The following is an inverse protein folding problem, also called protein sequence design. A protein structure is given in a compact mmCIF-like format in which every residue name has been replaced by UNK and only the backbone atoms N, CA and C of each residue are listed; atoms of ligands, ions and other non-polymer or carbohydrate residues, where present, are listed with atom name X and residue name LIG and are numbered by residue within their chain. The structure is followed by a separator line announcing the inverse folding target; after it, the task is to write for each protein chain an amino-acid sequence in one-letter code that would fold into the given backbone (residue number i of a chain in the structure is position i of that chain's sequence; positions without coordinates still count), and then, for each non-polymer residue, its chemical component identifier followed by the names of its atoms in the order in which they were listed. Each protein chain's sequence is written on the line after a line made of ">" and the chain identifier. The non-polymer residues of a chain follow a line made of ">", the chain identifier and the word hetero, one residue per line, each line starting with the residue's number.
data_IF_484489639225
#
_entry.id   IF_484489639225
#
_cell.length_a   1.000
_cell.length_b   1.000
_cell.length_c   1.000
_cell.angle_alpha   90.00
_cell.angle_beta   90.00
_cell.angle_gamma   90.00
#
_symmetry.space_group_name_H-M   'P 1'
#
loop_
_entity.id
_entity.type
_entity.pdbx_description
1 polymer ?
#
# COMPACT_ATOMS: atom_id res chain seq x y z
N UNK A 1 -22.55 -9.52 -3.60
CA UNK A 1 -21.76 -9.11 -4.55
C UNK A 1 -20.18 -9.31 -3.58
N UNK A 2 -19.43 -10.22 -4.27
CA UNK A 2 -17.88 -10.49 -4.13
C UNK A 2 -16.96 -10.46 -5.00
N UNK A 3 -15.55 -9.14 -4.56
CA UNK A 3 -14.73 -8.84 -5.53
C UNK A 3 -13.58 -9.94 -5.26
N UNK A 4 -13.34 -10.83 -5.49
CA UNK A 4 -12.19 -11.92 -5.43
C UNK A 4 -11.51 -12.25 -7.09
N UNK A 5 -10.39 -12.07 -6.40
CA UNK A 5 -9.27 -11.72 -7.45
C UNK A 5 -8.25 -13.21 -7.34
N UNK A 6 -8.20 -13.60 -8.72
CA UNK A 6 -6.45 -14.39 -8.77
C UNK A 6 -5.55 -13.62 -9.59
N UNK A 7 -4.56 -14.21 -8.56
CA UNK A 7 -3.02 -13.38 -8.85
C UNK A 7 -2.12 -14.54 -9.95
N UNK A 8 -1.26 -14.11 -9.95
CA UNK A 8 -0.48 -14.77 -11.10
C UNK A 8 0.55 -16.11 -10.05
N UNK A 9 0.06 -17.08 -11.08
CA UNK A 9 0.66 -18.32 -11.01
C UNK A 9 1.98 -18.50 -11.20
N UNK A 10 2.95 -18.82 -10.36
CA UNK A 10 4.60 -19.63 -11.21
C UNK A 10 4.27 -21.00 -10.47
N UNK A 11 5.69 -21.64 -11.25
CA UNK A 11 6.53 -22.78 -10.64
C UNK A 11 7.72 -22.99 -10.21
N UNK A 12 7.76 -23.55 -9.04
CA UNK A 12 8.84 -24.18 -8.77
C UNK A 12 9.50 -24.54 -9.92
N UNK A 13 11.30 -24.68 -8.93
CA UNK A 13 12.08 -25.64 -10.39
C UNK A 13 11.57 -26.96 -10.40
N UNK A 14 10.81 -27.52 -8.92
CA UNK A 14 10.62 -28.93 -8.79
C UNK A 14 8.89 -28.90 -9.45
N UNK A 15 8.28 -28.32 -10.10
CA UNK A 15 7.46 -28.29 -11.01
C UNK A 15 5.67 -27.77 -10.14
N UNK A 16 6.58 -27.53 -8.37
CA UNK A 16 5.10 -27.36 -7.71
C UNK A 16 4.41 -25.71 -7.87
N UNK A 17 3.01 -25.91 -8.05
CA UNK A 17 2.68 -24.33 -7.90
C UNK A 17 2.86 -23.33 -6.66
N UNK A 18 3.55 -21.95 -7.49
CA UNK A 18 3.27 -21.16 -6.51
C UNK A 18 2.44 -19.90 -6.59
N UNK A 19 1.15 -19.56 -5.75
CA UNK A 19 0.32 -18.71 -5.55
C UNK A 19 -0.47 -18.18 -4.80
N UNK A 20 -1.11 -16.75 -4.67
CA UNK A 20 -1.74 -16.46 -3.38
C UNK A 20 -2.97 -17.61 -2.41
N UNK A 21 -2.70 -17.84 -1.51
CA UNK A 21 -3.97 -18.68 -1.04
C UNK A 21 -5.68 -18.45 -1.58
N UNK A 22 -5.87 -17.00 -1.33
CA UNK A 22 -7.09 -16.93 -2.08
C UNK A 22 -7.38 -17.68 -3.49
N UNK A 23 -6.19 -17.10 -4.43
CA UNK A 23 -6.03 -17.84 -5.77
C UNK A 23 -6.31 -19.43 -5.75
N UNK A 24 -5.34 -19.96 -5.01
CA UNK A 24 -5.63 -21.55 -4.44
C UNK A 24 -7.24 -21.98 -4.34
N UNK A 25 -7.88 -21.44 -3.35
CA UNK A 25 -8.88 -21.44 -2.95
C UNK A 25 -9.88 -21.36 -4.12
N UNK A 26 -10.06 -20.37 -4.78
CA UNK A 26 -11.02 -20.22 -6.21
C UNK A 26 -10.64 -21.32 -7.39
N UNK A 27 -9.62 -22.02 -7.37
CA UNK A 27 -8.97 -22.88 -8.10
C UNK A 27 -9.60 -23.90 -7.63
N UNK A 28 -9.53 -24.99 -6.24
CA UNK A 28 -10.25 -25.70 -5.60
C UNK A 28 -11.46 -26.31 -6.00
N UNK A 29 -11.34 -27.11 -5.41
CA UNK A 29 -12.82 -28.03 -5.98
C UNK A 29 -13.51 -27.83 -4.61
N UNK A 30 -13.25 -27.01 -3.46
CA UNK A 30 -13.64 -26.86 -2.08
C UNK A 30 -14.84 -25.70 -2.67
N UNK A 31 -13.96 -24.86 -3.92
CA UNK A 31 -14.95 -23.49 -4.38
C UNK A 31 -16.00 -24.07 -5.41
N UNK A 32 -15.73 -25.16 -6.20
CA UNK A 32 -16.13 -25.21 -7.32
C UNK A 32 -17.43 -25.73 -6.39
N UNK A 33 -17.67 -26.76 -5.64
CA UNK A 33 -18.38 -27.57 -5.01
C UNK A 33 -18.72 -26.86 -3.77
N UNK A 34 -18.61 -25.37 -3.44
CA UNK A 34 -19.19 -24.48 -2.27
C UNK A 34 -20.55 -24.78 -2.14
N UNK A 35 -20.79 -24.70 -1.26
CA UNK A 35 -22.66 -25.27 -0.40
C UNK A 35 -23.13 -23.72 -1.39
N UNK A 36 -24.68 -24.64 -1.71
CA UNK A 36 -25.61 -24.00 -2.11
C UNK A 36 -26.38 -23.28 -0.87
N UNK A 37 -25.77 -21.85 -0.69
CA UNK A 37 -26.27 -21.24 -0.24
C UNK A 37 -26.16 -19.17 -0.43
N UNK A 38 -26.47 -18.74 0.48
CA UNK A 38 -27.23 -17.50 -0.19
C UNK A 38 -25.31 -16.77 0.48
N UNK A 39 -24.76 -17.00 0.99
CA UNK A 39 -23.39 -16.71 1.31
C UNK A 39 -22.21 -17.38 0.46
N UNK A 40 -22.71 -17.94 -0.41
CA UNK A 40 -21.88 -18.83 -1.39
C UNK A 40 -22.18 -18.33 -2.53
N UNK A 41 -23.49 -17.95 -2.91
CA UNK A 41 -23.78 -17.32 -4.19
C UNK A 41 -23.85 -15.69 -4.03
N UNK A 42 -23.20 -15.50 -4.77
CA UNK A 42 -22.17 -14.60 -5.66
C UNK A 42 -23.21 -13.97 -6.97
N UNK A 43 -23.05 -12.28 -6.95
CA UNK A 43 -23.95 -12.30 -8.57
C UNK A 43 -22.84 -12.30 -9.73
N UNK A 44 -21.73 -12.26 -9.54
CA UNK A 44 -20.37 -12.87 -10.46
C UNK A 44 -20.26 -14.37 -10.46
N UNK A 45 -20.19 -14.79 -11.86
CA UNK A 45 -19.97 -16.38 -12.17
C UNK A 45 -18.42 -16.59 -11.82
N UNK A 46 -18.42 -17.87 -11.83
CA UNK A 46 -16.96 -18.55 -11.17
C UNK A 46 -15.81 -17.92 -12.15
N UNK A 47 -16.02 -18.01 -13.30
CA UNK A 47 -14.91 -17.87 -14.86
C UNK A 47 -14.79 -16.01 -14.76
N UNK A 48 -15.16 -15.14 -13.89
CA UNK A 48 -14.75 -13.86 -13.82
C UNK A 48 -14.13 -14.02 -12.55
N UNK A 49 -14.50 -14.67 -11.70
CA UNK A 49 -13.54 -14.85 -10.68
C UNK A 49 -12.15 -15.34 -10.89
N UNK A 50 -12.26 -16.38 -11.70
CA UNK A 50 -10.79 -17.00 -12.16
C UNK A 50 -10.11 -16.52 -13.29
N UNK A 51 -10.52 -15.26 -13.94
CA UNK A 51 -9.64 -14.63 -14.94
C UNK A 51 -8.25 -14.07 -14.25
N UNK A 52 -7.45 -13.76 -15.45
CA UNK A 52 -5.97 -13.91 -14.97
C UNK A 52 -5.98 -12.23 -15.48
N UNK A 53 -6.41 -11.49 -16.31
CA UNK A 53 -6.50 -9.64 -16.39
C UNK A 53 -7.67 -9.13 -14.99
N UNK A 54 -6.68 -8.39 -14.53
CA UNK A 54 -7.60 -7.76 -13.37
C UNK A 54 -8.64 -6.76 -13.72
N UNK A 55 -8.32 -5.61 -14.97
CA UNK A 55 -8.77 -4.91 -15.05
C UNK A 55 -10.09 -5.18 -15.81
N UNK A 56 -9.94 -6.41 -16.99
CA UNK A 56 -11.26 -6.99 -17.68
C UNK A 56 -12.33 -8.00 -16.23
N UNK A 57 -11.97 -8.68 -15.59
CA UNK A 57 -12.21 -8.79 -14.44
C UNK A 57 -13.43 -8.06 -13.41
N UNK A 58 -12.33 -6.93 -13.07
CA UNK A 58 -13.15 -5.76 -12.27
C UNK A 58 -14.47 -5.10 -12.94
N UNK A 59 -13.79 -4.77 -14.14
CA UNK A 59 -15.36 -4.69 -14.87
C UNK A 59 -16.16 -5.35 -15.18
N UNK A 60 -16.31 -6.76 -15.49
CA UNK A 60 -17.34 -7.52 -15.57
C UNK A 60 -17.78 -7.44 -14.31
N UNK A 61 -16.72 -8.35 -13.14
CA UNK A 61 -17.99 -8.07 -11.47
C UNK A 61 -18.36 -6.65 -11.52
N UNK A 62 -18.31 -5.71 -11.62
CA UNK A 62 -18.94 -4.49 -11.41
C UNK A 62 -20.41 -4.27 -12.52
N UNK A 63 -20.35 -5.12 -13.61
CA UNK A 63 -21.54 -4.73 -14.56
C UNK A 63 -22.18 -6.10 -13.91
N UNK A 64 -21.84 -7.58 -13.61
CA UNK A 64 -22.30 -8.44 -13.42
C UNK A 64 -23.74 -7.82 -11.70
N UNK A 65 -22.87 -6.97 -10.96
CA UNK A 65 -23.45 -6.70 -9.85
C UNK A 65 -24.28 -5.26 -10.10
N UNK A 66 -23.72 -4.69 -10.78
CA UNK A 66 -25.03 -3.53 -11.00
C UNK A 66 -26.43 -4.29 -12.27
N UNK A 67 -26.12 -5.30 -12.53
CA UNK A 67 -27.16 -5.77 -13.48
C UNK A 67 -28.15 -6.56 -12.12
N UNK A 68 -28.10 -7.06 -11.27
CA UNK A 68 -28.31 -7.94 -10.79
C UNK A 68 -28.51 -7.08 -9.12
N UNK A 69 -28.27 -5.66 -9.10
CA UNK A 69 -28.46 -4.43 -8.02
C UNK A 69 -29.14 -5.12 -6.87
N UNK A 70 -30.85 -5.30 -7.28
CA UNK A 70 -31.47 -5.58 -6.25
C UNK A 70 -31.44 -6.38 -5.41
N UNK A 71 -30.90 -7.70 -5.31
CA UNK A 71 -30.16 -8.82 -5.09
C UNK A 71 -29.10 -8.35 -4.06
N UNK A 72 -28.22 -7.55 -4.24
CA UNK A 72 -27.23 -7.48 -3.37
C UNK A 72 -26.94 -7.13 -1.75
N UNK A 73 -26.87 -8.49 -0.93
CA UNK A 73 -27.26 -7.87 0.11
C UNK A 73 -25.72 -8.04 0.97
N UNK A 74 -24.81 -8.31 0.52
CA UNK A 74 -23.29 -8.35 1.01
C UNK A 74 -22.96 -7.65 -0.36
N UNK A 75 -21.43 -6.74 0.12
CA UNK A 75 -20.77 -5.96 -0.62
C UNK A 75 -18.94 -6.81 -0.22
N UNK A 76 -18.08 -7.20 -0.95
CA UNK A 76 -16.94 -7.68 -0.36
C UNK A 76 -16.11 -7.92 -1.11
N UNK A 77 -14.63 -7.57 -0.71
CA UNK A 77 -13.08 -7.87 -0.51
C UNK A 77 -12.12 -8.30 0.23
N UNK A 78 -11.55 -8.66 -0.05
CA UNK A 78 -10.38 -9.35 0.50
C UNK A 78 -9.90 -8.29 2.04
N UNK A 79 -9.55 -6.76 1.50
CA UNK A 79 -9.27 -5.66 1.60
C UNK A 79 -9.73 -4.45 1.65
N UNK A 80 -9.53 -3.00 2.44
CA UNK A 80 -10.38 -2.40 2.12
C UNK A 80 -10.01 -1.94 1.15
N UNK A 81 -8.35 -1.31 0.67
CA UNK A 81 -7.74 -1.39 -0.60
C UNK A 81 -8.40 -2.01 -1.90
N UNK A 82 -9.19 -2.69 -1.67
CA UNK A 82 -9.58 -3.90 -3.18
C UNK A 82 -11.03 -3.01 -3.39
N UNK A 83 -11.56 -2.88 -2.30
CA UNK A 83 -12.86 -2.39 -2.25
C UNK A 83 -12.64 -0.38 -2.38
N UNK A 84 -11.98 0.28 -2.27
CA UNK A 84 -11.64 1.40 -2.72
C UNK A 84 -11.53 1.36 -4.33
N UNK A 85 -10.20 0.41 -4.77
CA UNK A 85 -9.77 -0.09 -6.09
C UNK A 85 -11.49 -0.32 -6.66
N UNK A 86 -12.61 -1.17 -6.15
CA UNK A 86 -13.52 -1.50 -7.23
C UNK A 86 -14.23 0.37 -7.28
N UNK A 87 -14.57 0.97 -6.19
CA UNK A 87 -15.46 2.32 -6.50
C UNK A 87 -14.21 3.06 -7.27
N UNK A 88 -13.37 3.33 -7.15
CA UNK A 88 -12.07 3.73 -8.32
C UNK A 88 -12.92 3.95 -9.68
N UNK A 89 -12.63 2.19 -10.03
CA UNK A 89 -12.77 1.55 -11.22
C UNK A 89 -14.69 1.82 -11.84
N UNK A 90 -15.16 1.87 -10.70
CA UNK A 90 -16.60 2.38 -11.14
C UNK A 90 -16.96 4.11 -11.14
N UNK A 91 -16.82 4.42 -11.08
CA UNK A 91 -16.03 6.53 -10.72
C UNK A 91 -15.93 6.30 -12.39
N UNK A 92 -14.58 5.94 -12.78
CA UNK A 92 -13.80 5.90 -14.43
C UNK A 92 -15.10 5.13 -14.96
N UNK A 93 -15.69 4.56 -15.17
CA UNK A 93 -16.51 2.99 -15.73
C UNK A 93 -17.77 2.82 -15.95
N UNK A 94 -18.50 3.78 -14.98
CA UNK A 94 -19.97 4.14 -14.88
C UNK A 94 -20.96 4.02 -16.62
N UNK A 95 -19.79 5.03 -17.26
CA UNK A 95 -20.71 5.21 -18.60
C UNK A 95 -20.31 4.13 -19.54
N UNK A 96 -19.48 3.75 -19.53
CA UNK A 96 -19.05 2.62 -20.59
C UNK A 96 -20.46 1.39 -19.86
N UNK A 97 -20.46 1.10 -18.39
CA UNK A 97 -21.32 0.26 -17.55
C UNK A 97 -22.61 0.11 -18.09
N UNK A 98 -23.18 1.93 -18.01
CA UNK A 98 -24.29 1.74 -18.09
C UNK A 98 -24.58 1.58 -19.84
N UNK A 99 -23.62 1.81 -20.56
CA UNK A 99 -24.12 2.18 -22.25
C UNK A 99 -24.08 0.15 -22.82
N UNK A 100 -23.22 -0.60 -21.60
CA UNK A 100 -23.23 -1.95 -21.71
C UNK A 100 -24.66 -2.60 -20.94
N UNK A 101 -25.38 -2.20 -20.41
CA UNK A 101 -26.69 -2.40 -19.79
C UNK A 101 -27.41 -1.96 -20.60
N UNK A 102 -27.75 -0.75 -21.29
CA UNK A 102 -28.66 -0.35 -21.98
C UNK A 102 -28.68 -1.24 -23.24
N UNK A 103 -27.32 -1.62 -23.70
CA UNK A 103 -27.42 -2.22 -24.98
C UNK A 103 -27.64 -3.69 -24.72
N UNK A 104 -27.62 -4.23 -23.91
CA UNK A 104 -27.07 -5.84 -23.40
C UNK A 104 -25.96 -6.07 -23.97
N UNK A 105 -25.30 -5.67 -24.29
CA UNK A 105 -23.85 -6.36 -24.92
C UNK A 105 -22.57 -5.84 -24.11
N UNK A 106 -21.89 -6.57 -24.04
CA UNK A 106 -20.36 -6.17 -23.29
C UNK A 106 -19.36 -5.86 -24.45
N UNK A 107 -18.57 -4.44 -24.21
CA UNK A 107 -17.85 -4.03 -24.65
C UNK A 107 -16.38 -4.73 -25.49
N UNK A 108 -16.26 -4.15 -26.43
CA UNK A 108 -15.10 -5.46 -27.55
C UNK A 108 -13.88 -5.35 -26.39
N UNK A 109 -13.02 -4.52 -25.96
CA UNK A 109 -12.15 -4.36 -25.66
C UNK A 109 -11.84 -5.43 -24.55
N UNK A 110 -12.78 -6.10 -23.68
CA UNK A 110 -12.85 -7.22 -22.88
C UNK A 110 -12.70 -8.52 -24.00
N UNK A 111 -11.22 -9.23 -24.06
CA UNK A 111 -10.55 -10.31 -24.97
C UNK A 111 -10.87 -11.67 -23.83
N UNK A 112 -11.32 -11.64 -22.61
CA UNK A 112 -11.07 -13.02 -22.28
C UNK A 112 -12.33 -13.82 -22.17
N UNK A 113 -12.08 -14.94 -23.04
CA UNK A 113 -13.49 -15.88 -23.56
C UNK A 113 -14.17 -16.00 -22.07
N UNK A 114 -13.81 -16.65 -21.20
CA UNK A 114 -14.63 -16.88 -19.82
C UNK A 114 -15.62 -15.84 -19.80
N UNK A 115 -15.16 -14.23 -19.48
CA UNK A 115 -15.69 -12.89 -18.96
C UNK A 115 -17.02 -12.85 -19.95
N UNK A 116 -16.47 -12.76 -21.25
CA UNK A 116 -17.25 -12.32 -22.36
C UNK A 116 -18.56 -13.55 -22.49
N UNK A 117 -18.27 -14.80 -21.85
CA UNK A 117 -19.27 -15.71 -22.06
C UNK A 117 -20.25 -15.59 -20.93
N UNK A 118 -19.43 -15.35 -20.13
CA UNK A 118 -20.36 -15.20 -18.52
C UNK A 118 -20.78 -14.13 -18.45
N UNK A 119 -20.54 -13.52 -18.46
CA UNK A 119 -21.46 -11.84 -18.64
C UNK A 119 -22.15 -11.81 -19.66
N UNK A 120 -22.15 -12.27 -20.79
CA UNK A 120 -23.26 -12.40 -21.86
C UNK A 120 -24.58 -13.50 -21.37
N UNK A 121 -24.52 -14.39 -20.30
CA UNK A 121 -25.67 -15.45 -19.70
C UNK A 121 -25.89 -13.82 -19.27
N UNK A 122 -25.17 -13.05 -17.81
CA UNK A 122 -26.02 -12.62 -17.00
C UNK A 122 -27.04 -11.58 -17.91
N UNK A 123 -26.28 -10.50 -19.11
CA UNK A 123 -27.25 -9.87 -19.72
C UNK A 123 -28.40 -10.39 -20.56
N UNK A 124 -27.88 -11.48 -20.80
CA UNK A 124 -28.93 -12.20 -21.80
C UNK A 124 -28.97 -11.66 -22.92
N UNK A 125 -28.20 -10.50 -23.40
CA UNK A 125 -28.75 -10.16 -24.84
C UNK A 125 -29.71 -8.81 -25.02
N UNK A 126 -30.60 -8.99 -23.92
CA UNK A 126 -31.82 -7.86 -23.37
C UNK A 126 -31.49 -6.40 -22.97
N UNK A 127 -32.08 -5.58 -23.81
CA UNK A 127 -31.55 -4.29 -23.68
C UNK A 127 -32.33 -3.80 -22.00
N UNK A 128 -32.21 -3.22 -21.68
CA UNK A 128 -31.63 -2.43 -20.08
C UNK A 128 -32.14 -1.06 -19.71
N UNK A 129 -32.43 -0.40 -21.04
CA UNK A 129 -32.24 1.25 -20.53
C UNK A 129 -32.88 1.69 -19.58
N UNK A 130 -33.91 1.52 -19.32
CA UNK A 130 -34.58 2.23 -17.38
C UNK A 130 -33.17 1.48 -16.97
N UNK A 131 -33.09 0.43 -16.11
CA UNK A 131 -31.85 0.15 -15.32
C UNK A 131 -30.67 1.21 -15.41
N UNK A 132 -30.41 1.35 -16.87
CA UNK A 132 -29.19 2.40 -17.61
C UNK A 132 -29.46 3.54 -16.61
N UNK A 133 -30.90 4.12 -17.31
CA UNK A 133 -30.86 5.51 -16.72
C UNK A 133 -30.87 5.76 -15.48
N UNK A 134 -30.96 4.45 -14.68
CA UNK A 134 -31.20 4.65 -13.18
C UNK A 134 -29.86 5.17 -12.70
N UNK A 135 -29.01 3.96 -13.15
CA UNK A 135 -27.88 3.74 -12.58
C UNK A 135 -27.12 5.56 -12.98
N UNK A 136 -27.16 5.60 -14.53
CA UNK A 136 -25.99 7.14 -14.67
C UNK A 136 -27.11 8.27 -13.85
N UNK A 137 -28.30 8.47 -13.66
CA UNK A 137 -29.10 9.46 -12.57
C UNK A 137 -28.24 9.09 -11.43
N UNK A 138 -27.55 8.04 -10.70
CA UNK A 138 -27.16 7.92 -9.84
C UNK A 138 -25.89 8.62 -9.73
N UNK A 139 -24.40 8.20 -10.07
CA UNK A 139 -23.39 8.17 -11.05
C UNK A 139 -23.13 9.58 -11.20
N UNK A 140 -23.97 9.88 -11.78
CA UNK A 140 -23.87 11.60 -12.50
C UNK A 140 -23.91 12.77 -11.08
N UNK A 141 -24.24 12.02 -9.56
CA UNK A 141 -24.20 13.06 -9.00
C UNK A 141 -22.92 13.90 -8.87
N UNK A 142 -22.86 15.31 -7.84
CA UNK A 142 -21.48 16.04 -7.55
C UNK A 142 -21.27 14.97 -6.38
N UNK A 143 -21.82 14.20 -5.52
CA UNK A 143 -21.10 13.79 -5.11
C UNK A 143 -21.33 12.41 -4.80
N UNK A 144 -20.47 11.62 -4.76
CA UNK A 144 -20.38 9.92 -4.32
C UNK A 144 -20.62 9.69 -2.48
N UNK A 145 -21.11 10.54 -2.24
CA UNK A 145 -21.13 10.20 -0.68
C UNK A 145 -22.17 9.23 -0.75
N UNK A 146 -21.93 8.17 -0.04
CA UNK A 146 -23.49 6.89 0.39
C UNK A 146 -23.71 6.14 -0.72
N UNK A 147 -22.92 6.58 -2.28
CA UNK A 147 -22.97 5.83 -3.59
C UNK A 147 -22.88 4.16 -3.49
N UNK A 148 -22.12 3.03 -2.42
CA UNK A 148 -22.52 1.96 -2.49
C UNK A 148 -24.27 1.92 -1.98
N UNK A 149 -24.66 2.46 -1.27
CA UNK A 149 -26.25 2.32 -0.75
C UNK A 149 -27.06 2.46 -1.63
N UNK A 150 -26.60 3.68 -2.62
CA UNK A 150 -28.12 4.09 -3.70
C UNK A 150 -27.30 3.21 -4.63
N UNK A 151 -26.58 2.52 -5.21
CA UNK A 151 -26.27 1.54 -6.20
C UNK A 151 -26.99 0.55 -5.55
N UNK A 152 -26.82 -0.06 -4.66
CA UNK A 152 -27.40 -1.21 -4.16
C UNK A 152 -28.39 -1.38 -2.73
N UNK A 153 -29.29 -0.69 -3.02
CA UNK A 153 -30.43 -0.76 -1.75
C UNK A 153 -30.05 -1.61 -0.90
N UNK A 154 -30.63 -2.79 -1.19
CA UNK A 154 -30.80 -3.88 -0.29
C UNK A 154 -29.23 -4.06 0.86
N UNK A 155 -27.78 -4.05 -0.04
CA UNK A 155 -26.51 -3.54 0.69
C UNK A 155 -27.12 -3.71 2.25
N UNK A 156 -26.81 -5.21 3.30
CA UNK A 156 -26.63 -4.99 4.45
C UNK A 156 -25.28 -4.21 5.44
N UNK A 157 -24.09 -4.86 4.59
CA UNK A 157 -23.03 -4.55 5.19
C UNK A 157 -21.93 -4.73 4.40
N UNK A 158 -20.99 -3.78 4.41
CA UNK A 158 -19.20 -4.06 3.28
C UNK A 158 -18.81 -4.51 4.49
N UNK A 159 -18.01 -6.39 3.69
CA UNK A 159 -16.77 -7.11 4.10
C UNK A 159 -15.15 -6.76 3.37
N UNK A 160 -14.78 -6.27 4.42
CA UNK A 160 -13.03 -6.01 3.86
C UNK A 160 -12.68 -5.72 5.44
N UNK A 161 -11.29 -6.38 5.27
CA UNK A 161 -10.14 -6.51 6.24
C UNK A 161 -9.94 -4.60 6.57
N UNK A 162 -10.47 -4.39 7.79
CA UNK A 162 -9.95 -2.67 7.97
C UNK A 162 -9.14 -2.58 9.21
N UNK A 163 -8.55 -3.73 9.59
CA UNK A 163 -7.58 -3.61 10.49
C UNK A 163 -5.99 -3.46 10.32
N UNK A 164 -4.76 -3.02 11.05
CA UNK A 164 -3.66 -2.61 10.82
C UNK A 164 -3.37 -1.68 9.73
N UNK A 165 -2.29 -1.99 8.63
CA UNK A 165 -2.62 -0.90 7.66
C UNK A 165 -3.73 -0.02 6.90
N UNK A 166 -4.93 -1.27 6.86
CA UNK A 166 -5.64 -0.65 5.83
C UNK A 166 -6.81 0.04 7.09
N UNK A 167 -6.92 0.46 8.01
CA UNK A 167 -7.10 1.33 8.84
C UNK A 167 -7.06 2.97 7.73
N UNK A 168 -6.06 3.20 7.47
CA UNK A 168 -6.26 4.33 6.10
C UNK A 168 -6.95 4.46 5.41
N UNK A 169 -7.91 3.38 5.15
CA UNK A 169 -9.04 3.30 4.26
C UNK A 169 -10.26 3.91 4.61
N UNK A 170 -10.42 3.33 6.28
CA UNK A 170 -11.68 3.57 6.95
C UNK A 170 -12.48 5.40 6.27
N UNK A 171 -11.49 6.16 6.58
CA UNK A 171 -12.77 7.72 5.82
C UNK A 171 -13.09 7.45 4.64
N UNK A 172 -12.22 7.08 3.38
CA UNK A 172 -12.77 6.50 2.21
C UNK A 172 -14.01 5.85 2.16
N UNK A 173 -13.53 4.71 2.73
CA UNK A 173 -14.71 3.91 2.87
C UNK A 173 -16.37 4.20 3.81
N UNK A 174 -16.35 5.03 5.33
CA UNK A 174 -17.28 5.81 5.73
C UNK A 174 -17.90 7.17 4.33
N UNK A 175 -17.34 7.56 3.20
CA UNK A 175 -17.83 8.53 2.48
C UNK A 175 -18.80 7.56 1.93
N UNK A 176 -18.14 6.24 1.04
CA UNK A 176 -18.42 5.93 -0.17
C UNK A 176 -20.13 5.04 0.09
N UNK A 177 -19.74 4.30 1.33
CA UNK A 177 -20.96 3.39 2.24
C UNK A 177 -21.79 4.51 3.00
N UNK A 178 -21.45 5.58 3.58
CA UNK A 178 -22.40 6.38 4.75
C UNK A 178 -22.69 5.53 5.64
N UNK A 179 -24.03 4.60 6.05
CA UNK A 179 -24.14 4.52 7.25
C UNK A 179 -24.33 2.52 7.80
N UNK A 180 -23.50 2.14 6.08
CA UNK A 180 -23.38 0.65 6.20
C UNK A 180 -22.74 0.06 6.64
N UNK A 181 -22.34 -0.29 7.44
CA UNK A 181 -21.27 -1.64 8.27
C UNK A 181 -20.64 -1.92 7.54
N UNK A 182 -19.10 -1.91 8.72
CA UNK A 182 -17.79 -2.70 7.63
C UNK A 182 -17.28 -3.58 8.67
N UNK A 183 -17.32 -4.77 8.02
CA UNK A 183 -17.08 -5.96 9.04
C UNK A 183 -16.17 -6.47 8.36
N UNK A 184 -14.89 -6.47 9.19
CA UNK A 184 -13.75 -7.07 9.41
C UNK A 184 -14.36 -8.70 10.14
N UNK A 185 -14.14 -9.48 9.40
CA UNK A 185 -14.68 -11.38 9.92
C UNK A 185 -13.94 -11.98 9.96
N UNK A 186 -12.25 -12.12 9.04
CA UNK A 186 -10.89 -13.26 9.65
C UNK A 186 -9.72 -12.84 9.73
N UNK A 187 -9.11 -13.29 10.48
CA UNK A 187 -7.87 -12.75 11.00
C UNK A 187 -6.99 -14.05 10.05
N UNK A 188 -6.34 -14.02 9.31
CA UNK A 188 -5.58 -15.18 8.27
C UNK A 188 -3.69 -14.91 7.97
N UNK A 189 -3.28 -15.52 7.43
CA UNK A 189 -1.93 -15.39 6.30
C UNK A 189 -1.88 -16.46 5.14
N UNK A 190 -0.75 -16.41 4.52
CA UNK A 190 -0.26 -17.16 4.30
C UNK A 190 0.09 -18.76 5.02
N UNK A 191 0.95 -18.71 5.80
CA UNK A 191 1.12 -19.81 6.79
C UNK A 191 0.01 -20.88 7.89
N UNK A 192 -1.11 -20.18 8.11
CA UNK A 192 -2.31 -20.12 8.80
C UNK A 192 -3.81 -19.27 8.65
N UNK A 193 -5.02 -19.99 8.81
CA UNK A 193 -6.10 -19.17 9.17
C UNK A 193 -5.17 -18.90 10.80
N UNK A 194 -5.75 -17.66 11.25
CA UNK A 194 -5.35 -17.68 12.68
C UNK A 194 -6.85 -17.96 13.57
N UNK A 195 -7.90 -16.56 13.09
CA UNK A 195 -8.91 -16.87 14.19
C UNK A 195 -10.34 -15.81 12.93
N UNK A 196 -11.27 -15.33 13.74
CA UNK A 196 -12.48 -14.88 13.47
C UNK A 196 -12.82 -13.90 14.20
N UNK A 197 -13.55 -12.44 13.99
CA UNK A 197 -14.31 -11.20 14.30
C UNK A 197 -15.68 -11.95 15.21
N UNK A 198 -16.36 -11.95 16.71
CA UNK A 198 -17.07 -12.70 17.18
C UNK A 198 -18.21 -11.72 17.32
N UNK A 199 -17.75 -10.47 16.91
CA UNK A 199 -18.23 -8.81 17.14
C UNK A 199 -18.36 -8.45 16.02
N UNK A 200 -18.79 -8.94 14.83
CA UNK A 200 -18.78 -8.66 13.27
C UNK A 200 -19.45 -6.92 13.35
N UNK A 201 -20.23 -6.45 14.13
CA UNK A 201 -20.91 -5.45 14.00
C UNK A 201 -20.32 -4.58 14.73
N UNK A 202 -19.47 -4.42 15.63
CA UNK A 202 -18.50 -3.41 16.58
C UNK A 202 -17.87 -2.73 15.30
N UNK A 203 -17.14 -1.64 16.05
CA UNK A 203 -16.95 -0.21 15.39
C UNK A 203 -15.52 -0.91 14.64
N UNK A 204 -14.68 -0.35 13.80
CA UNK A 204 -13.63 -0.69 13.14
C UNK A 204 -12.58 -0.54 14.50
N UNK A 205 -12.43 0.51 14.93
CA UNK A 205 -11.37 0.43 16.24
C UNK A 205 -11.44 -0.49 17.52
N UNK A 206 -12.16 -1.17 17.45
CA UNK A 206 -12.80 -2.07 18.78
C UNK A 206 -12.51 -3.88 18.13
N UNK A 207 -12.23 -3.55 17.11
CA UNK A 207 -11.91 -5.23 16.70
C UNK A 207 -11.32 -5.89 16.96
N UNK A 208 -11.21 -7.12 17.14
CA UNK A 208 -10.55 -7.87 17.74
C UNK A 208 -11.06 -9.52 16.91
N UNK A 209 -10.01 -10.06 17.05
CA UNK A 209 -10.29 -11.86 16.53
C UNK A 209 -9.82 -12.75 17.55
N UNK A 210 -10.97 -13.88 17.68
CA UNK A 210 -10.29 -14.79 18.99
C UNK A 210 -10.20 -16.15 17.69
N UNK A 211 -9.18 -16.35 18.43
CA UNK A 211 -8.01 -17.41 17.39
C UNK A 211 -8.58 -18.76 17.68
N UNK A 212 -8.65 -19.43 16.81
CA UNK A 212 -9.54 -20.90 16.83
C UNK A 212 -8.30 -22.07 16.97
N UNK A 213 -8.21 -22.11 17.89
CA UNK A 213 -7.24 -23.02 18.95
C UNK A 213 -7.43 -24.72 17.81
N UNK A 214 -8.05 -25.16 17.41
CA UNK A 214 -8.09 -26.27 16.44
C UNK A 214 -7.22 -26.12 15.01
N UNK A 215 -6.99 -24.83 14.89
CA UNK A 215 -6.17 -24.74 13.33
C UNK A 215 -4.94 -25.18 13.54
N UNK A 216 -4.38 -24.47 14.16
CA UNK A 216 -2.80 -24.38 14.73
C UNK A 216 -2.50 -24.06 15.97
N UNK A 217 -1.25 -24.52 16.49
CA UNK A 217 -0.72 -24.72 17.61
C UNK A 217 -0.15 -23.15 18.04
N UNK A 218 -0.56 -22.03 18.74
CA UNK A 218 -0.44 -20.60 19.12
C UNK A 218 0.45 -20.64 19.83
N UNK A 219 1.71 -20.04 20.18
CA UNK A 219 2.55 -19.30 21.04
C UNK A 219 2.64 -18.51 20.93
N UNK A 220 3.53 -17.30 22.39
CA UNK A 220 3.72 -15.74 22.10
C UNK A 220 4.46 -15.29 23.06
N UNK A 221 5.23 -14.39 22.32
CA UNK A 221 6.45 -13.69 22.82
C UNK A 221 5.98 -12.45 23.13
N UNK A 222 5.90 -12.29 24.83
CA UNK A 222 5.84 -10.90 25.27
C UNK A 222 6.43 -9.88 24.46
N UNK A 223 5.91 -8.63 24.51
CA UNK A 223 6.75 -7.56 23.70
C UNK A 223 6.86 -6.59 24.71
N UNK A 224 6.75 -6.52 26.03
CA UNK A 224 7.32 -5.80 26.93
C UNK A 224 7.92 -6.90 28.63
N UNK A 225 8.63 -6.61 28.61
CA UNK A 225 9.57 -7.43 29.99
C UNK A 225 10.83 -7.95 29.69
N UNK A 226 11.39 -8.37 30.88
CA UNK A 226 12.86 -9.21 30.46
C UNK A 226 12.24 -10.74 29.91
N UNK A 227 12.77 -10.73 28.57
CA UNK A 227 12.68 -12.09 27.50
C UNK A 227 12.01 -13.16 28.30
N UNK A 228 10.95 -12.72 28.42
CA UNK A 228 10.13 -13.94 29.07
C UNK A 228 9.51 -15.27 28.68
N UNK A 229 9.74 -15.99 29.02
CA UNK A 229 9.15 -17.80 28.21
C UNK A 229 8.07 -17.53 27.38
N UNK A 230 7.83 -18.23 26.25
CA UNK A 230 7.16 -18.35 25.12
C UNK A 230 6.05 -18.87 25.90
N UNK A 231 4.49 -18.11 25.86
CA UNK A 231 3.55 -18.44 25.97
C UNK A 231 2.48 -19.42 25.57
N UNK A 232 1.77 -20.40 26.56
CA UNK A 232 0.67 -20.85 25.63
C UNK A 232 -0.32 -20.25 25.19
N UNK A 233 -1.09 -20.46 24.61
CA UNK A 233 -2.36 -19.22 24.15
C UNK A 233 -3.54 -19.26 25.42
N UNK A 234 -3.62 -20.10 26.38
CA UNK A 234 -4.34 -19.95 27.67
C UNK A 234 -3.68 -19.59 28.31
N UNK A 235 -2.29 -18.56 28.65
CA UNK A 235 -1.44 -18.19 29.43
C UNK A 235 -1.23 -16.61 29.01
N UNK A 236 -1.92 -16.25 27.99
CA UNK A 236 -1.76 -14.68 27.66
C UNK A 236 -2.59 -13.71 28.19
N UNK A 237 -2.32 -12.78 28.83
CA UNK A 237 -2.80 -11.63 29.96
C UNK A 237 -3.32 -10.18 29.10
N UNK A 238 -4.73 -10.35 29.52
CA UNK A 238 -4.96 -8.95 29.22
C UNK A 238 -4.81 -7.62 29.19
N UNK A 239 -4.61 -6.87 27.83
CA UNK A 239 -3.87 -5.82 28.08
C UNK A 239 -2.54 -5.63 27.45
N UNK A 240 -1.68 -7.28 27.53
CA UNK A 240 -0.57 -6.99 26.96
C UNK A 240 -0.52 -7.40 25.37
N UNK A 241 0.60 -7.24 25.04
CA UNK A 241 0.88 -7.47 23.79
C UNK A 241 2.45 -8.44 23.78
N UNK A 242 1.85 -9.10 22.31
CA UNK A 242 2.88 -10.29 21.95
C UNK A 242 3.25 -10.08 20.29
N UNK A 243 4.28 -11.15 20.52
CA UNK A 243 4.68 -11.41 18.83
C UNK A 243 3.99 -12.99 18.53
N UNK A 244 3.38 -13.41 17.45
CA UNK A 244 2.65 -14.62 17.24
C UNK A 244 3.81 -15.42 16.49
N UNK A 245 3.74 -16.53 17.48
CA UNK A 245 4.09 -17.70 16.56
C UNK A 245 3.42 -18.85 16.38
N UNK A 246 3.55 -19.75 15.83
CA UNK A 246 2.61 -20.83 15.17
C UNK A 246 2.92 -21.89 14.52
N UNK A 247 2.87 -23.03 14.92
CA UNK A 247 3.06 -24.30 14.74
C UNK A 247 1.72 -25.36 14.02
N UNK A 248 2.15 -25.40 12.64
CA UNK A 248 0.85 -25.87 11.55
C UNK A 248 0.87 -27.41 11.09
N UNK A 249 0.10 -28.07 10.66
CA UNK A 249 0.11 -29.42 10.26
C UNK A 249 0.47 -29.44 8.61
N UNK A 250 1.68 -28.15 8.20
CA UNK A 250 2.58 -28.43 7.20
C UNK A 250 3.53 -28.12 7.69
N UNK A 251 4.27 -28.30 8.79
CA UNK A 251 5.71 -28.39 8.65
C UNK A 251 6.35 -26.95 9.31
N UNK A 252 5.73 -26.05 9.71
CA UNK A 252 6.04 -25.09 9.99
C UNK A 252 5.99 -25.20 11.80
N UNK A 253 7.06 -24.51 12.62
CA UNK A 253 7.20 -25.30 13.78
C UNK A 253 7.97 -23.86 13.99
N UNK A 254 6.99 -23.74 15.68
CA UNK A 254 7.20 -22.54 16.11
C UNK A 254 8.00 -21.00 15.04
N UNK A 255 7.18 -21.12 13.91
CA UNK A 255 7.57 -19.90 12.99
C UNK A 255 6.88 -18.43 13.67
N UNK A 256 8.18 -17.63 13.36
CA UNK A 256 7.83 -16.45 13.63
C UNK A 256 7.00 -15.75 12.61
N UNK A 257 5.49 -15.23 12.67
CA UNK A 257 4.70 -14.37 11.73
C UNK A 257 5.27 -13.18 11.52
N UNK A 258 5.33 -12.55 12.46
CA UNK A 258 5.80 -11.21 12.42
C UNK A 258 4.79 -10.44 13.03
N UNK A 259 3.91 -11.04 12.97
CA UNK A 259 2.62 -9.88 13.82
C UNK A 259 2.67 -9.37 15.32
N UNK A 260 2.13 -8.55 15.30
CA UNK A 260 2.12 -7.66 16.82
C UNK A 260 0.78 -7.96 17.06
N UNK A 261 0.05 -8.27 18.34
CA UNK A 261 -1.06 -8.62 18.75
C UNK A 261 -1.29 -7.99 20.12
N UNK A 262 -2.48 -7.46 20.77
CA UNK A 262 -2.39 -7.38 21.71
C UNK A 262 -4.07 -8.01 22.38
N UNK A 263 -3.88 -8.78 23.57
CA UNK A 263 -5.11 -9.12 24.05
C UNK A 263 -5.78 -8.22 24.74
N UNK A 264 -7.12 -8.14 24.15
CA UNK A 264 -8.23 -7.43 24.06
C UNK A 264 -9.34 -7.60 25.01
N UNK A 265 -9.74 -9.39 25.02
CA UNK A 265 -10.77 -9.76 25.83
C UNK A 265 -10.51 -11.04 25.94
N UNK A 266 -11.51 -11.94 26.08
CA UNK A 266 -11.85 -13.17 26.09
C UNK A 266 -12.75 -13.76 25.69
N UNK A 267 -13.24 -14.52 24.52
CA UNK A 267 -14.75 -15.20 24.45
C UNK A 267 -14.73 -16.49 24.77
N UNK A 268 -15.44 -16.61 26.18
CA UNK A 268 -14.76 -17.81 27.02
C UNK A 268 -13.61 -17.80 27.41
N UNK A 269 -12.78 -19.13 27.27
CA UNK A 269 -11.52 -19.27 27.38
C UNK A 269 -10.41 -18.41 26.80
N UNK A 270 -11.04 -18.47 25.07
CA UNK A 270 -10.16 -18.37 23.91
C UNK A 270 -10.27 -16.83 24.20
N UNK A 271 -8.74 -16.24 24.02
CA UNK A 271 -8.26 -15.01 24.29
C UNK A 271 -8.70 -13.94 22.37
N UNK A 272 -8.78 -12.60 22.71
CA UNK A 272 -9.52 -11.96 21.81
C UNK A 272 -8.30 -11.36 21.34
N UNK A 273 -8.24 -11.29 19.91
CA UNK A 273 -6.35 -10.02 20.08
C UNK A 273 -6.73 -9.16 19.14
N UNK A 274 -6.26 -7.50 19.40
CA UNK A 274 -6.44 -6.65 18.40
C UNK A 274 -5.15 -6.61 17.69
N UNK A 275 -5.05 -6.44 16.46
CA UNK A 275 -3.98 -6.60 15.82
C UNK A 275 -3.56 -5.39 15.31
N UNK A 276 -1.90 -5.60 15.80
CA UNK A 276 -1.35 -3.76 16.19
C UNK A 276 -0.77 -3.46 15.10
N UNK A 277 0.02 -4.46 14.41
CA UNK A 277 0.87 -4.06 13.29
C UNK A 277 1.84 -5.64 12.63
N UNK A 278 2.83 -5.73 11.81
CA UNK A 278 3.47 -6.14 10.96
C UNK A 278 5.06 -5.48 11.67
N UNK A 279 5.78 -6.45 12.21
CA UNK A 279 7.24 -6.08 12.49
C UNK A 279 7.80 -5.98 10.89
N UNK A 280 8.75 -4.79 11.08
CA UNK A 280 9.71 -4.00 10.26
C UNK A 280 8.57 -3.40 8.79
N UNK A 281 7.16 -3.71 8.87
CA UNK A 281 6.39 -2.77 7.67
C UNK A 281 6.52 -1.58 8.23
N UNK A 282 7.06 -0.41 6.94
CA UNK A 282 7.27 0.99 6.79
C UNK A 282 6.07 1.58 5.99
N UNK A 283 5.99 0.87 5.07
CA UNK A 283 5.01 1.43 4.04
C UNK A 283 4.02 0.38 3.85
N UNK A 284 2.87 0.60 3.20
CA UNK A 284 1.90 -0.55 2.98
C UNK A 284 0.69 0.32 2.26
N UNK A 285 0.38 -0.06 1.16
CA UNK A 285 -1.27 0.39 0.40
C UNK A 285 -2.11 -0.63 -0.38
N UNK A 286 -1.67 -1.81 -0.40
CA UNK A 286 -2.54 -2.80 -0.83
C UNK A 286 -1.83 -4.02 0.85
N UNK A 287 -1.48 -4.96 -0.85
CA UNK A 287 -0.58 -6.65 0.09
C UNK A 287 0.99 -6.27 0.27
N UNK A 288 1.56 -4.81 -0.41
CA UNK A 288 2.76 -4.10 -0.65
C UNK A 288 3.49 -4.19 0.57
N UNK A 289 4.30 -4.63 1.26
CA UNK A 289 4.88 -4.48 2.78
C UNK A 289 6.68 -3.58 2.34
N UNK A 290 6.90 -2.82 2.42
CA UNK A 290 8.23 -1.92 2.28
C UNK A 290 8.57 -1.95 3.31
N UNK A 291 9.99 -2.74 4.33
CA UNK A 291 10.64 -2.60 5.42
C UNK A 291 11.52 -1.42 4.69
N UNK A 292 11.95 -0.64 6.41
CA UNK A 292 13.08 0.54 6.08
C UNK A 292 14.28 0.07 5.31
N UNK A 293 14.88 -1.43 5.35
CA UNK A 293 16.05 -1.59 4.39
C UNK A 293 15.61 -1.44 3.09
N UNK A 294 14.66 -2.02 2.25
CA UNK A 294 13.97 -2.07 0.88
C UNK A 294 13.68 -0.81 0.80
N UNK A 295 13.46 0.47 1.48
CA UNK A 295 13.33 1.60 1.33
C UNK A 295 14.72 2.50 0.85
N UNK A 296 15.58 2.55 2.01
CA UNK A 296 17.25 2.46 2.29
C UNK A 296 17.32 2.08 0.29
N UNK A 297 17.31 1.01 0.34
CA UNK A 297 17.55 0.23 -1.12
C UNK A 297 17.24 0.73 -1.92
N UNK A 298 15.94 1.12 -2.28
CA UNK A 298 15.42 1.77 -3.52
C UNK A 298 15.96 3.10 -3.27
N UNK A 299 16.43 4.09 -2.00
CA UNK A 299 17.11 5.64 -2.04
C UNK A 299 18.36 5.31 -2.82
N UNK A 300 19.14 4.67 -2.50
CA UNK A 300 20.33 4.46 -2.55
C UNK A 300 20.20 3.85 -3.89
N UNK A 301 19.43 2.87 -4.56
CA UNK A 301 19.60 2.33 -5.66
C UNK A 301 18.87 3.57 -7.03
N UNK A 302 18.56 4.58 -6.52
CA UNK A 302 17.69 5.34 -7.75
C UNK A 302 18.28 6.34 -7.69
N UNK A 303 19.31 7.31 -8.66
CA UNK A 303 19.73 8.53 -8.80
C UNK A 303 19.35 8.88 -9.99
N UNK A 304 19.05 10.16 -10.25
CA UNK A 304 18.04 10.33 -11.47
C UNK A 304 19.46 11.57 -11.16
N UNK A 305 20.15 11.56 -12.64
CA UNK A 305 20.74 13.15 -13.11
C UNK A 305 20.02 13.97 -13.78
N UNK A 306 20.20 15.19 -13.34
CA UNK A 306 19.66 16.34 -14.89
C UNK A 306 20.68 16.93 -14.95
N UNK A 307 21.06 17.43 -16.15
CA UNK A 307 21.97 17.91 -16.42
C UNK A 307 21.39 19.70 -17.14
N UNK A 308 21.75 20.09 -16.57
CA UNK A 308 21.32 21.51 -16.39
C UNK A 308 21.27 22.44 -18.10
N UNK A 309 20.61 22.97 -18.67
CA UNK A 309 20.40 23.22 -19.47
C UNK A 309 19.81 22.31 -21.22
N UNK A 310 20.07 20.82 -20.34
CA UNK A 310 19.00 19.76 -21.33
C UNK A 310 18.02 19.46 -20.90
N UNK A 311 17.40 18.67 -21.59
CA UNK A 311 16.06 17.77 -21.12
C UNK A 311 16.37 16.28 -21.08
N UNK A 312 17.68 16.54 -20.72
CA UNK A 312 18.43 14.51 -20.78
C UNK A 312 18.32 14.60 -19.14
N UNK A 313 17.57 13.43 -18.94
CA UNK A 313 17.85 12.84 -17.56
C UNK A 313 18.50 11.66 -17.82
N UNK A 314 19.37 10.99 -16.58
CA UNK A 314 19.90 10.03 -16.98
C UNK A 314 19.26 9.36 -15.70
N UNK A 315 19.03 7.61 -15.61
CA UNK A 315 18.71 6.88 -14.34
C UNK A 315 19.54 6.17 -13.76
N UNK A 316 20.52 5.99 -13.03
CA UNK A 316 21.43 4.63 -12.90
C UNK A 316 20.58 3.89 -11.65
N UNK A 317 20.79 2.61 -12.14
CA UNK A 317 20.69 1.31 -11.22
C UNK A 317 21.51 0.55 -10.46
N UNK A 318 21.35 0.34 -8.96
CA UNK A 318 22.29 -0.16 -8.26
C UNK A 318 23.57 0.17 -8.18
N UNK A 319 24.06 1.84 -7.55
CA UNK A 319 25.29 2.51 -7.57
C UNK A 319 25.21 2.28 -6.04
N UNK A 320 26.81 1.27 -5.75
CA UNK A 320 27.30 1.08 -4.47
C UNK A 320 27.19 2.68 -3.51
N UNK A 321 26.65 2.57 -2.37
CA UNK A 321 26.89 3.48 -1.31
C UNK A 321 28.16 3.98 -1.10
N UNK A 322 29.22 3.54 -0.86
CA UNK A 322 30.65 3.45 -1.17
C UNK A 322 31.40 3.70 -2.58
N UNK A 323 30.57 3.90 -3.53
CA UNK A 323 30.88 4.42 -4.88
C UNK A 323 31.27 5.80 -5.51
N UNK A 324 32.26 6.70 -5.38
CA UNK A 324 32.01 7.71 -5.63
C UNK A 324 31.13 8.39 -7.11
N UNK A 325 30.97 9.56 -7.11
CA UNK A 325 29.95 10.10 -7.80
C UNK A 325 30.79 10.36 -9.44
N UNK A 326 32.06 10.99 -9.05
CA UNK A 326 32.52 10.72 -10.13
C UNK A 326 32.53 9.07 -11.20
N UNK A 327 33.12 7.93 -10.39
CA UNK A 327 32.85 7.00 -10.75
C UNK A 327 31.78 6.50 -12.08
N UNK A 328 30.63 6.97 -11.47
CA UNK A 328 28.98 6.68 -11.81
C UNK A 328 29.05 7.68 -13.16
N UNK A 329 29.14 8.97 -12.91
CA UNK A 329 28.61 9.62 -13.93
C UNK A 329 29.72 9.72 -15.26
N UNK A 330 31.00 9.19 -14.99
CA UNK A 330 32.14 8.70 -15.74
C UNK A 330 31.67 7.48 -17.25
N UNK A 331 30.60 6.66 -16.15
CA UNK A 331 29.67 5.43 -17.22
C UNK A 331 29.23 6.11 -18.07
N UNK A 332 28.35 7.19 -18.00
CA UNK A 332 27.41 8.40 -18.61
C UNK A 332 28.11 9.01 -19.71
N UNK A 333 29.32 9.89 -19.47
CA UNK A 333 29.89 10.77 -19.70
C UNK A 333 31.23 10.02 -20.79
N UNK A 334 31.57 8.77 -20.98
CA UNK A 334 32.37 8.15 -22.30
C UNK A 334 32.12 8.43 -23.15
N UNK A 335 33.06 8.53 -24.18
CA UNK A 335 33.09 8.96 -25.44
C UNK A 335 32.64 7.94 -25.91
N UNK A 336 31.56 8.02 -26.99
CA UNK A 336 30.54 6.83 -27.93
C UNK A 336 30.06 7.92 -28.92
N UNK A 337 29.56 7.02 -29.81
CA UNK A 337 29.43 7.61 -31.44
C UNK A 337 27.96 8.72 -31.51
N UNK A 338 27.60 8.62 -30.04
CA UNK A 338 26.40 9.22 -30.23
C UNK A 338 25.69 9.93 -28.79
N UNK A 339 26.12 11.10 -28.36
CA UNK A 339 25.07 11.55 -27.31
C UNK A 339 25.51 13.02 -27.54
N UNK A 340 24.56 14.05 -28.55
CA UNK A 340 24.41 15.18 -29.02
C UNK A 340 24.05 16.64 -28.28
N UNK A 341 24.06 15.87 -26.94
CA UNK A 341 23.20 17.22 -25.89
C UNK A 341 23.99 17.20 -24.62
N UNK A 342 24.17 16.16 -24.18
CA UNK A 342 25.46 15.45 -22.93
C UNK A 342 27.00 16.68 -23.44
N UNK A 343 27.07 16.48 -24.79
CA UNK A 343 28.53 16.55 -25.22
C UNK A 343 29.49 17.82 -24.80
N UNK A 344 29.05 19.01 -24.16
CA UNK A 344 29.08 20.23 -23.24
C UNK A 344 29.60 19.52 -22.07
N UNK A 345 29.63 18.34 -21.32
CA UNK A 345 29.78 18.16 -20.27
C UNK A 345 30.47 16.79 -20.21
N UNK A 346 30.73 15.85 -21.51
CA UNK A 346 32.06 15.32 -21.97
C UNK A 346 33.58 15.86 -22.29
N UNK A 347 33.22 17.35 -22.79
CA UNK A 347 34.06 17.96 -22.92
C UNK A 347 34.75 18.64 -21.78
N UNK A 348 34.58 18.11 -20.61
CA UNK A 348 35.18 19.48 -19.39
C UNK A 348 35.69 17.93 -18.42
N UNK A 349 36.69 18.35 -17.57
CA UNK A 349 37.44 17.72 -16.10
C UNK A 349 35.51 17.07 -15.83
N UNK A 350 35.49 15.67 -15.68
CA UNK A 350 34.55 15.64 -14.62
C UNK A 350 34.67 15.80 -13.30
N UNK A 351 35.80 15.97 -13.07
CA UNK A 351 36.12 16.95 -11.65
C UNK A 351 35.61 18.12 -11.51
N UNK A 352 35.59 18.99 -12.45
CA UNK A 352 35.46 20.51 -12.67
C UNK A 352 33.41 20.71 -12.60
N UNK A 353 33.10 19.11 -12.81
CA UNK A 353 31.17 19.30 -12.86
C UNK A 353 31.10 19.65 -11.23
N UNK A 354 29.74 20.43 -11.45
CA UNK A 354 29.07 20.82 -9.96
C UNK A 354 28.02 20.29 -9.60
N UNK A 355 27.95 19.72 -8.75
CA UNK A 355 26.72 18.40 -8.54
C UNK A 355 25.68 19.21 -7.55
N UNK A 356 24.65 19.15 -7.38
CA UNK A 356 23.73 20.01 -6.16
C UNK A 356 22.82 18.69 -6.35
N UNK A 357 22.28 18.79 -4.87
CA UNK A 357 20.79 18.04 -4.74
C UNK A 357 20.10 18.88 -3.75
N UNK A 358 19.16 18.70 -3.76
CA UNK A 358 17.56 19.41 -3.00
C UNK A 358 17.65 18.77 -1.92
N UNK A 359 17.43 19.69 -0.58
CA UNK A 359 17.42 19.46 0.82
C UNK A 359 16.33 19.58 0.83
N UNK A 360 15.36 20.74 0.96
CA UNK A 360 13.69 20.59 1.40
C UNK A 360 12.82 20.97 0.43
N UNK A 361 11.61 20.55 0.62
CA UNK A 361 10.14 22.01 0.03
C UNK A 361 9.38 22.36 1.29
N UNK A 362 9.36 23.10 1.75
CA UNK A 362 8.34 23.74 2.07
C UNK A 362 8.76 25.67 2.34
N UNK A 363 7.84 26.23 1.10
CA UNK A 363 8.28 27.80 1.00
C UNK A 363 9.12 28.09 -0.52
N UNK A 364 9.04 29.31 -0.59
CA UNK A 364 9.63 29.59 -1.91
C UNK A 364 11.00 29.69 -2.25
N UNK A 365 11.86 29.02 -1.58
CA UNK A 365 12.90 29.35 -1.46
C UNK A 365 13.48 27.52 -1.21
N UNK A 366 13.67 27.14 -2.15
CA UNK A 366 14.87 25.51 -2.41
C UNK A 366 16.35 25.49 -2.11
N UNK A 367 16.68 25.10 -0.98
CA UNK A 367 18.29 25.02 -0.46
C UNK A 367 18.60 23.80 -1.03
N UNK A 368 19.81 24.11 -1.58
CA UNK A 368 20.45 23.30 -2.50
C UNK A 368 22.01 22.96 -2.00
N UNK A 369 22.56 21.66 -1.66
CA UNK A 369 23.93 21.35 -1.37
C UNK A 369 25.00 20.93 -2.33
N UNK A 370 25.91 21.51 -2.70
CA UNK A 370 27.11 20.78 -3.19
C UNK A 370 27.62 19.66 -3.08
N UNK A 371 27.70 18.91 -3.86
CA UNK A 371 28.44 17.23 -3.43
C UNK A 371 29.53 17.40 -4.11
N UNK A 372 30.81 16.90 -3.20
CA UNK A 372 32.19 16.77 -3.54
C UNK A 372 32.10 15.06 -4.49
N UNK A 373 32.65 15.26 -5.70
CA UNK A 373 32.29 14.80 -6.97
C UNK A 373 33.53 13.57 -6.94
N UNK A 374 34.15 13.44 -5.62
CA UNK A 374 35.05 12.43 -5.30
C UNK A 374 34.51 11.75 -4.14
N UNK A 375 33.91 11.72 -3.11
CA UNK A 375 33.63 11.34 -2.07
C UNK A 375 32.08 10.53 -2.10
N UNK A 376 32.49 9.41 -1.29
CA UNK A 376 30.94 8.47 -1.23
C UNK A 376 29.57 9.20 -0.83
N UNK A 377 28.66 8.72 -1.55
CA UNK A 377 27.55 9.05 -1.00
C UNK A 377 26.94 9.01 0.22
N UNK A 378 27.43 7.96 1.27
CA UNK A 378 27.82 7.59 2.48
C UNK A 378 28.17 8.92 3.53
N UNK A 379 29.07 9.26 2.87
CA UNK A 379 30.39 10.31 3.59
C UNK A 379 29.11 11.26 3.99
N UNK A 380 28.72 11.78 2.40
CA UNK A 380 28.23 13.01 2.25
C UNK A 380 26.97 13.31 2.10
N UNK A 381 26.05 12.11 2.30
CA UNK A 381 24.58 12.20 2.86
C UNK A 381 24.19 11.61 4.02
N UNK A 382 25.17 11.17 5.12
CA UNK A 382 24.89 10.69 6.74
C UNK A 382 23.78 11.68 7.34
N UNK A 383 24.00 12.80 6.99
CA UNK A 383 23.30 13.74 7.97
C UNK A 383 22.67 14.61 7.25
N UNK A 384 22.38 14.23 6.37
CA UNK A 384 21.27 15.12 5.02
C UNK A 384 20.12 14.53 4.96
N UNK A 385 19.08 15.32 5.55
CA UNK A 385 17.28 15.04 5.13
C UNK A 385 17.10 15.53 3.68
N UNK A 386 16.74 14.13 2.85
CA UNK A 386 16.43 14.58 1.82
C UNK A 386 14.98 14.28 2.07
N UNK A 387 13.85 15.20 1.59
CA UNK A 387 12.25 15.08 1.97
C UNK A 387 11.52 14.73 0.14
N UNK A 388 12.52 14.38 -0.52
CA UNK A 388 11.82 14.02 -1.99
C UNK A 388 12.92 13.16 -2.43
N UNK A 389 12.28 12.54 -3.93
CA UNK A 389 13.22 11.73 -4.73
C UNK A 389 14.93 12.25 -5.02
N UNK A 390 15.87 12.17 -4.62
CA UNK A 390 17.24 12.51 -4.92
C UNK A 390 17.45 12.86 -6.18
N UNK A 391 17.61 13.83 -6.45
CA UNK A 391 18.05 14.23 -7.89
C UNK A 391 19.10 14.88 -7.61
N UNK A 392 20.23 14.69 -8.82
CA UNK A 392 21.62 14.86 -8.74
C UNK A 392 21.23 16.23 -9.96
N UNK A 393 21.58 17.28 -9.69
CA UNK A 393 21.60 18.33 -10.82
C UNK A 393 23.20 18.84 -10.88
N UNK A 394 23.38 18.48 -12.30
CA UNK A 394 24.97 18.31 -12.91
C UNK A 394 25.10 20.02 -13.94
N UNK A 395 25.76 20.50 -13.26
CA UNK A 395 26.03 22.12 -13.84
C UNK A 395 27.67 21.89 -14.66
N UNK A 396 27.42 22.45 -15.93
CA UNK A 396 29.02 22.78 -16.31
C UNK A 396 29.77 23.99 -15.45
N UNK A 397 31.08 24.07 -15.34
CA UNK A 397 32.05 24.90 -14.47
C UNK A 397 31.18 26.73 -15.06
N UNK A 398 31.19 26.46 -16.12
CA UNK A 398 30.71 27.80 -16.69
C UNK A 398 29.30 28.83 -16.60
N UNK A 399 28.53 27.43 -16.14
CA UNK A 399 27.23 27.84 -15.61
C UNK A 399 27.08 28.53 -14.37
N UNK A 400 26.49 29.76 -14.46
CA UNK A 400 25.70 30.25 -13.53
C UNK A 400 24.54 29.80 -12.40
N UNK A 401 24.42 29.15 -11.31
CA UNK A 401 23.18 29.10 -10.70
C UNK A 401 22.80 30.50 -9.56
N UNK A 402 21.39 29.90 -9.18
CA UNK A 402 21.24 31.31 -8.30
C UNK A 402 20.44 30.04 -7.15
N UNK A 403 20.93 29.70 -6.45
CA UNK A 403 20.83 28.81 -4.75
C UNK A 403 20.88 29.92 -3.63
N UNK A 404 20.19 30.07 -2.90
CA UNK A 404 20.52 30.27 -1.32
C UNK A 404 20.80 29.15 -0.84
N UNK A 405 22.00 29.22 0.38
CA UNK A 405 22.74 28.72 1.38
C UNK A 405 23.43 27.73 0.77
N UNK A 406 24.68 28.11 0.05
CA UNK A 406 25.54 27.52 -0.51
C UNK A 406 27.03 27.61 0.98
N UNK A 407 26.55 26.76 2.24
CA UNK A 407 27.75 26.44 3.20
C UNK A 407 27.21 24.86 3.99
N UNK A 408 28.60 24.49 4.60
CA UNK A 408 30.22 24.47 4.87
C UNK A 408 30.51 22.97 4.80
N UNK A 409 32.13 23.56 3.73
CA UNK A 409 32.98 22.22 3.75
C UNK A 409 34.02 22.32 5.53
N UNK A 410 33.43 21.42 6.54
CA UNK A 410 34.21 21.50 7.39
C UNK A 410 35.35 19.81 7.14
N UNK A 411 36.47 19.92 6.90
CA UNK A 411 37.36 19.05 7.44
C UNK A 411 37.75 18.91 8.75
N UNK A 412 36.76 17.69 9.15
CA UNK A 412 37.26 17.24 10.57
C UNK A 412 38.43 16.10 10.36
N UNK A 413 39.57 16.18 10.41
CA UNK A 413 40.44 15.59 10.62
C UNK A 413 40.48 15.01 12.39
N UNK A 414 39.59 14.07 12.53
CA UNK A 414 39.58 13.58 13.82
C UNK A 414 39.58 11.73 14.10
N UNK A 415 40.95 11.20 14.20
CA UNK A 415 40.99 9.71 14.33
C UNK A 415 40.14 9.42 15.65
N UNK A 416 39.05 7.87 15.34
CA UNK A 416 38.34 7.64 16.20
C UNK A 416 39.10 7.33 17.59
N UNK A 417 38.82 7.76 18.91
CA UNK A 417 39.04 7.16 20.23
C UNK A 417 37.98 5.81 20.43
N UNK A 418 38.54 4.90 20.81
CA UNK A 418 37.90 3.60 21.03
C UNK A 418 37.34 3.54 22.25
N UNK A 419 36.73 4.23 22.75
CA UNK A 419 36.12 3.93 24.16
C UNK A 419 35.09 5.45 24.55
N UNK A 420 33.73 5.06 24.85
CA UNK A 420 32.95 6.20 25.35
C UNK A 420 31.44 6.06 25.03
N UNK A 421 30.90 5.07 26.27
CA UNK A 421 29.67 4.90 26.20
C UNK A 421 28.34 6.10 26.35
N UNK A 422 27.39 5.56 25.79
CA UNK A 422 26.43 6.76 25.62
C UNK A 422 25.03 6.55 26.75
N UNK A 423 25.46 7.35 27.86
CA UNK A 423 24.26 7.52 29.13
C UNK A 423 23.82 8.84 28.68
N UNK A 424 22.42 8.51 28.92
CA UNK A 424 21.68 9.74 28.93
C UNK A 424 21.97 10.23 30.12
N UNK A 425 21.58 11.83 30.38
CA UNK A 425 21.50 12.64 31.79
C UNK A 425 20.49 13.36 31.06
N UNK A 426 19.75 13.59 32.02
CA UNK A 426 18.35 14.55 32.22
C UNK A 426 18.54 15.84 32.93
N UNK A 427 17.69 17.02 32.72
CA UNK A 427 17.75 18.29 33.57
C UNK A 427 18.12 19.34 33.23
N UNK A 428 17.48 20.52 33.55
CA UNK A 428 16.39 20.91 34.08
C UNK A 428 16.73 22.73 33.57
N UNK A 429 15.21 23.29 33.74
CA UNK A 429 15.10 24.58 34.14
C UNK A 429 15.95 25.53 32.46
N UNK A 430 14.62 26.64 32.18
CA UNK A 430 14.01 27.79 33.30
C UNK A 430 12.93 28.67 31.55
N UNK A 431 11.83 29.48 32.44
CA UNK A 431 10.40 30.38 31.79
C UNK A 431 11.21 30.93 30.89
N UNK A 432 9.96 31.09 30.21
CA UNK A 432 9.61 32.35 29.13
C UNK A 432 8.21 32.11 28.64
N UNK A 433 7.26 33.05 29.22
CA UNK A 433 5.66 33.31 28.71
C UNK A 433 6.02 33.97 27.17
N UNK A 434 4.98 33.56 26.44
CA UNK A 434 4.52 34.02 25.58
C UNK A 434 3.20 33.86 24.88
N UNK A 435 2.51 35.12 25.26
CA UNK A 435 0.83 35.01 24.74
C UNK A 435 0.54 35.01 23.28
N UNK A 436 -0.58 34.34 23.50
CA UNK A 436 -1.48 34.34 22.42
C UNK A 436 -2.03 35.73 21.95
N UNK A 437 -1.98 35.91 20.27
CA UNK A 437 -2.91 36.95 19.98
C UNK A 437 -3.62 36.17 18.47
N UNK A 438 -5.17 36.21 18.85
CA UNK A 438 -6.51 35.91 17.85
C UNK A 438 -5.69 36.87 16.43
N UNK A 439 -5.77 36.86 15.40
CA UNK A 439 -6.41 37.38 14.37
C UNK A 439 -7.59 38.15 13.59
N UNK A 440 -8.12 39.25 13.54
CA UNK A 440 -9.77 39.68 13.21
C UNK A 440 -9.53 39.60 11.93
N UNK A 441 -10.66 39.35 11.14
CA UNK A 441 -11.12 39.32 10.16
C UNK A 441 -11.95 40.84 10.09
N UNK A 442 -11.00 41.57 9.17
CA UNK A 442 -11.59 42.71 8.52
C UNK A 442 -12.68 42.90 7.42
N UNK A 443 -14.07 43.35 7.33
CA UNK A 443 -14.98 43.57 6.49
C UNK A 443 -14.34 45.16 5.73
N UNK A 444 -14.56 44.78 4.25
CA UNK A 444 -14.35 46.12 3.97
C UNK A 444 -15.67 46.22 2.91
N UNK A 445 -16.77 47.25 3.33
CA UNK A 445 -18.07 47.80 2.42
C UNK A 445 -17.13 48.76 1.69
N UNK A 446 -18.45 48.82 0.29
CA UNK A 446 -19.06 49.67 0.02
C UNK A 446 -20.15 49.25 -1.27
#
# INVERSE_FOLDING_TARGET
>A
MVFLLTGHETRTPGGLPIEPGTSWYLKSDYFKNRPSNWFYSYTSPDEIMLGSDLKQNLYCHLLCGLVQRDEVVRISSTFASGMVRVIKVLEDSWKELCLNIRSGYLSEWITDSGCRNAVSMVLGGQPRPNLSDEIESICSQKSWKGIMKKLWPQTKYIEAIVTGSMVQYIPMLEHYCSDLPVVSTIYASSESIFGINTYPLCKPEDISYTLMPNISYFEFIPMEGDNGDVLDLADVKLGSSYKLLVTNLWGLYRMRIGDMVKVTGFYNKAPQFRFLGRENALLSIDTDRTNEEYLFKAINRAKLWRFHSTDVVLVDHGVGEDTSLCSVIENHLKPGPWIHKLKPFCDVDLVSLKLFIRQHQKGAKATFKELDIKASLRQQLAKVAIVEYPVIHVYLPSQSYVFEGIRDFYHLNTTPDPNGSLYYSHGDTTEGKITSREEEIGEDGR
#
